data_IF_771401801028
#
_entry.id   IF_771401801028
#
_cell.length_a   1.000
_cell.length_b   1.000
_cell.length_c   1.000
_cell.angle_alpha   90.00
_cell.angle_beta   90.00
_cell.angle_gamma   90.00
#
_symmetry.space_group_name_H-M   'P 1'
#
loop_
_entity.id
_entity.type
_entity.pdbx_description
1 polymer ?
#
# COMPACT_ATOMS: atom_id res chain seq x y z
N UNK A 1 2.74 -45.58 -19.98
CA UNK A 1 2.04 -45.14 -18.15
C UNK A 1 3.09 -45.46 -16.87
N UNK A 2 4.12 -44.44 -16.61
CA UNK A 2 4.93 -44.52 -15.64
C UNK A 2 4.96 -44.43 -14.47
N UNK A 3 4.27 -46.15 -13.33
CA UNK A 3 4.14 -46.28 -11.91
C UNK A 3 5.62 -44.67 -11.82
N UNK A 4 4.88 -43.56 -11.09
CA UNK A 4 5.73 -42.76 -9.90
C UNK A 4 6.06 -43.75 -8.74
N UNK A 5 7.47 -43.87 -8.86
CA UNK A 5 8.31 -45.03 -7.83
C UNK A 5 8.00 -43.87 -6.34
N UNK A 6 7.08 -43.67 -5.50
CA UNK A 6 7.05 -43.51 -4.25
C UNK A 6 8.31 -44.18 -3.57
N UNK A 7 8.77 -44.74 -3.61
CA UNK A 7 10.03 -45.60 -2.53
C UNK A 7 11.47 -45.08 -2.56
N UNK A 8 11.19 -43.81 -3.44
CA UNK A 8 12.32 -43.04 -3.70
C UNK A 8 12.64 -41.70 -3.29
N UNK A 9 11.78 -41.35 -2.72
CA UNK A 9 11.37 -39.89 -2.45
C UNK A 9 12.46 -39.54 -1.18
N UNK A 10 13.56 -39.95 -1.69
CA UNK A 10 14.59 -38.79 -1.21
C UNK A 10 14.49 -38.13 0.14
N UNK A 11 14.48 -38.94 1.41
CA UNK A 11 14.57 -38.04 2.25
C UNK A 11 15.13 -36.72 2.87
N UNK A 12 16.40 -36.45 2.34
CA UNK A 12 16.98 -35.00 1.96
C UNK A 12 16.17 -33.98 1.12
N UNK A 13 16.26 -34.38 0.49
CA UNK A 13 15.34 -33.15 -0.82
C UNK A 13 13.98 -33.38 -0.07
N UNK A 14 13.31 -33.86 0.21
CA UNK A 14 11.77 -33.99 0.98
C UNK A 14 12.39 -32.23 2.09
N UNK A 15 13.16 -32.90 2.93
CA UNK A 15 13.77 -31.62 4.31
C UNK A 15 13.96 -30.43 3.87
N UNK A 16 15.04 -30.74 2.28
CA UNK A 16 15.45 -29.48 2.00
C UNK A 16 14.41 -28.26 1.51
N UNK A 17 13.27 -28.93 0.67
CA UNK A 17 12.23 -28.55 0.15
C UNK A 17 11.58 -27.76 1.63
N UNK A 18 10.90 -28.98 2.45
CA UNK A 18 10.25 -28.12 3.77
C UNK A 18 10.98 -27.04 3.91
N UNK A 19 12.24 -26.83 4.52
CA UNK A 19 13.14 -26.04 5.42
C UNK A 19 13.12 -24.65 4.29
N UNK A 20 13.26 -24.94 2.94
CA UNK A 20 12.75 -23.75 1.99
C UNK A 20 11.58 -23.48 2.15
N UNK A 21 10.33 -23.99 2.21
CA UNK A 21 9.22 -23.28 2.43
C UNK A 21 8.57 -22.80 3.84
N UNK A 22 9.51 -23.35 4.74
CA UNK A 22 9.31 -22.85 6.09
C UNK A 22 10.03 -21.55 6.19
N UNK A 23 11.34 -21.38 5.75
CA UNK A 23 12.01 -20.08 5.59
C UNK A 23 11.04 -18.58 4.69
N UNK A 24 10.76 -19.00 3.64
CA UNK A 24 10.17 -18.47 2.76
C UNK A 24 8.60 -17.91 3.71
N UNK A 25 8.17 -18.88 4.60
CA UNK A 25 6.81 -17.97 4.97
C UNK A 25 7.49 -17.15 5.94
N UNK A 26 8.44 -18.02 6.74
CA UNK A 26 9.07 -16.56 7.98
C UNK A 26 9.35 -15.63 7.72
N UNK A 27 9.53 -15.24 6.44
CA UNK A 27 9.96 -14.05 5.41
C UNK A 27 8.91 -13.15 5.14
N UNK A 28 8.03 -13.98 4.90
CA UNK A 28 7.02 -13.32 4.30
C UNK A 28 5.77 -12.47 5.27
N UNK A 29 6.02 -13.77 6.74
CA UNK A 29 5.08 -13.28 7.89
C UNK A 29 6.12 -12.02 8.41
N UNK A 30 7.23 -11.63 8.57
CA UNK A 30 8.00 -10.74 9.03
C UNK A 30 8.31 -9.41 8.14
N UNK A 31 7.82 -9.73 7.37
CA UNK A 31 7.33 -8.36 6.46
C UNK A 31 6.09 -7.96 6.20
N UNK A 32 4.98 -9.31 6.55
CA UNK A 32 3.86 -8.73 7.02
C UNK A 32 3.64 -8.25 8.12
N UNK A 33 3.85 -8.38 9.04
CA UNK A 33 4.26 -7.70 10.65
C UNK A 33 4.55 -6.01 10.71
N UNK A 34 5.60 -6.01 10.07
CA UNK A 34 6.40 -4.63 9.45
C UNK A 34 5.50 -3.99 8.38
N UNK A 35 4.84 -4.19 7.75
CA UNK A 35 3.71 -3.40 6.83
C UNK A 35 2.68 -3.20 7.84
N UNK A 36 2.60 -4.20 8.68
CA UNK A 36 0.85 -3.91 9.64
C UNK A 36 1.92 -3.08 10.59
N UNK A 37 2.67 -3.08 11.19
CA UNK A 37 3.21 -1.93 12.19
C UNK A 37 2.97 -0.16 11.33
N UNK A 38 3.25 -0.51 10.33
CA UNK A 38 3.66 1.04 9.44
C UNK A 38 2.52 1.52 9.31
N UNK A 39 1.67 0.84 8.54
CA UNK A 39 0.29 1.32 8.40
C UNK A 39 -0.89 1.00 9.41
N UNK A 40 -0.81 1.24 10.67
CA UNK A 40 -1.30 1.42 11.94
C UNK A 40 -2.56 2.55 11.72
N UNK A 41 -4.05 2.27 11.83
CA UNK A 41 -4.47 3.25 11.63
C UNK A 41 -5.01 3.69 10.62
N UNK A 42 -4.73 2.71 9.22
CA UNK A 42 -5.17 2.59 8.10
C UNK A 42 -6.28 1.36 7.76
N UNK A 43 -7.70 1.78 7.15
CA UNK A 43 -8.00 0.35 6.63
C UNK A 43 -7.52 -0.24 5.72
N UNK A 44 -6.98 -1.44 6.24
CA UNK A 44 -5.95 -2.65 5.56
C UNK A 44 -7.49 -3.72 4.90
N UNK A 45 -6.87 -3.98 4.00
CA UNK A 45 -6.69 -5.31 3.14
C UNK A 45 -6.50 -6.55 3.96
N UNK A 46 -6.94 -7.31 4.96
CA UNK A 46 -6.77 -8.16 5.07
C UNK A 46 -6.08 -8.85 4.24
N UNK A 47 -6.57 -9.19 3.12
CA UNK A 47 -6.39 -10.14 1.57
C UNK A 47 -4.93 -9.34 1.00
N UNK A 48 -4.99 -8.38 1.49
CA UNK A 48 -3.14 -7.71 1.17
C UNK A 48 -2.24 -8.67 1.97
N UNK A 49 -2.00 -8.43 3.16
CA UNK A 49 -1.57 -9.20 4.01
C UNK A 49 -1.26 -10.32 3.73
N UNK A 50 -2.21 -11.38 3.84
CA UNK A 50 -2.09 -12.55 3.55
C UNK A 50 -1.40 -12.47 1.91
N UNK A 51 -1.80 -12.22 1.24
CA UNK A 51 -1.35 -12.19 0.01
C UNK A 51 0.61 -11.95 -0.05
N UNK A 52 0.98 -11.17 0.70
CA UNK A 52 2.22 -10.81 1.31
C UNK A 52 2.94 -12.17 1.48
N UNK A 53 2.54 -12.72 2.25
CA UNK A 53 2.84 -14.09 3.32
C UNK A 53 2.51 -15.47 2.09
N UNK A 54 1.52 -14.95 1.44
CA UNK A 54 1.59 -16.18 0.55
C UNK A 54 2.76 -15.52 -1.22
N UNK A 55 2.50 -15.03 -1.02
CA UNK A 55 3.88 -14.34 -1.91
C UNK A 55 5.13 -14.73 -2.04
N UNK A 56 5.60 -14.80 -0.65
CA UNK A 56 6.79 -15.46 -0.23
C UNK A 56 7.06 -16.92 -0.75
N UNK A 57 5.90 -17.46 0.19
CA UNK A 57 6.10 -19.21 -0.80
C UNK A 57 5.83 -19.10 -1.96
N UNK A 58 4.56 -18.64 -2.89
CA UNK A 58 4.76 -18.71 -4.31
C UNK A 58 6.26 -18.54 -5.01
N UNK A 59 7.13 -17.60 -4.67
CA UNK A 59 8.37 -17.41 -5.13
C UNK A 59 9.26 -17.91 -4.71
N UNK A 60 9.52 -19.39 -3.20
CA UNK A 60 9.89 -20.29 -2.99
C UNK A 60 9.42 -21.52 -4.01
N UNK A 61 8.38 -21.49 -3.98
CA UNK A 61 7.51 -23.02 -4.98
C UNK A 61 7.94 -22.62 -6.84
N UNK A 62 8.18 -21.67 -6.99
CA UNK A 62 8.06 -21.13 -8.17
C UNK A 62 10.24 -21.57 -8.32
N UNK A 63 10.34 -20.87 -7.85
CA UNK A 63 12.40 -21.44 -7.57
C UNK A 63 12.66 -23.03 -7.50
N UNK A 64 12.15 -23.71 -6.80
CA UNK A 64 11.88 -25.21 -6.31
C UNK A 64 11.65 -25.98 -8.07
N UNK A 65 10.17 -25.37 -8.62
CA UNK A 65 10.06 -25.80 -9.78
C UNK A 65 11.03 -25.76 -11.08
N UNK A 66 11.68 -24.39 -10.98
CA UNK A 66 12.56 -24.16 -11.80
C UNK A 66 14.21 -25.15 -12.01
N UNK A 67 14.52 -25.26 -10.23
CA UNK A 67 15.82 -25.57 -9.85
C UNK A 67 16.93 -24.76 -10.79
N UNK A 68 17.44 -25.85 -11.41
CA UNK A 68 19.08 -25.67 -12.01
C UNK A 68 18.67 -25.63 -13.87
N UNK A 69 17.63 -25.02 -14.40
CA UNK A 69 17.28 -25.13 -15.40
C UNK A 69 17.06 -23.92 -16.18
N UNK A 70 17.82 -23.24 -16.72
CA UNK A 70 17.49 -22.22 -17.28
C UNK A 70 16.62 -22.01 -18.41
N UNK A 71 15.92 -23.07 -18.88
CA UNK A 71 15.20 -22.96 -20.11
C UNK A 71 13.60 -22.92 -19.38
N UNK A 72 13.29 -23.65 -17.95
CA UNK A 72 12.40 -23.65 -17.48
C UNK A 72 12.28 -22.26 -16.90
N UNK A 73 13.00 -21.51 -15.78
CA UNK A 73 13.17 -20.22 -15.79
C UNK A 73 12.61 -19.32 -16.61
N UNK A 74 13.27 -19.36 -18.28
CA UNK A 74 13.02 -18.52 -19.29
C UNK A 74 11.26 -18.88 -19.20
N UNK A 75 10.99 -20.13 -19.56
CA UNK A 75 9.94 -20.54 -19.86
C UNK A 75 8.41 -19.88 -18.48
N UNK A 76 8.62 -19.60 -17.41
CA UNK A 76 8.00 -19.09 -16.72
C UNK A 76 8.07 -18.08 -16.61
N UNK A 77 9.39 -17.31 -16.18
CA UNK A 77 9.09 -15.77 -16.58
C UNK A 77 8.22 -15.41 -17.91
N UNK A 78 8.06 -15.90 -19.04
CA UNK A 78 7.32 -15.77 -20.28
C UNK A 78 6.36 -15.82 -19.93
N UNK A 79 5.75 -17.20 -19.13
CA UNK A 79 4.37 -17.10 -18.72
C UNK A 79 4.11 -16.19 -17.88
N UNK A 80 4.29 -15.67 -16.67
CA UNK A 80 4.01 -14.51 -16.26
C UNK A 80 3.99 -13.40 -16.66
N UNK A 81 4.82 -12.61 -17.64
CA UNK A 81 4.52 -11.30 -17.99
C UNK A 81 3.26 -11.65 -18.90
N UNK A 82 3.04 -12.69 -19.56
CA UNK A 82 1.49 -12.96 -19.94
C UNK A 82 0.52 -12.02 -18.98
N UNK A 83 0.34 -12.10 -17.49
CA UNK A 83 -0.71 -12.27 -16.39
C UNK A 83 -0.29 -10.29 -16.70
N UNK A 84 -1.60 -9.82 -17.44
CA UNK A 84 -1.65 -8.48 -17.22
C UNK A 84 -2.73 -8.28 -16.06
N UNK A 85 -2.11 -7.76 -14.55
CA UNK A 85 -2.60 -7.27 -13.31
C UNK A 85 -3.67 -6.34 -13.83
N UNK A 86 -4.70 -6.22 -13.95
CA UNK A 86 -6.15 -4.68 -14.22
C UNK A 86 -6.20 -4.37 -13.03
N UNK A 87 -5.83 -4.23 -11.59
CA UNK A 87 -6.00 -3.74 -10.64
C UNK A 87 -5.15 -2.49 -10.18
N UNK A 88 -5.50 -1.57 -10.28
CA UNK A 88 -4.79 -0.10 -9.68
C UNK A 88 -4.27 -0.57 -8.09
N UNK A 89 -3.03 -1.07 -7.83
CA UNK A 89 -2.44 -0.71 -6.74
C UNK A 89 -2.32 0.74 -6.57
N UNK A 90 -2.91 1.38 -5.23
CA UNK A 90 -3.13 2.88 -5.13
C UNK A 90 -2.03 3.60 -4.19
N UNK A 91 -1.17 2.36 -3.70
CA UNK A 91 0.23 2.86 -3.42
C UNK A 91 1.66 2.15 -3.53
N UNK A 92 2.25 3.14 -4.10
CA UNK A 92 3.75 2.59 -4.86
C UNK A 92 4.47 1.69 -3.64
N UNK A 93 4.44 2.01 -2.45
CA UNK A 93 5.00 1.03 -1.34
C UNK A 93 4.53 -0.25 -1.62
N UNK A 94 3.10 -0.56 -1.47
CA UNK A 94 2.46 -1.74 -1.80
C UNK A 94 3.22 -2.92 -2.44
N UNK A 95 3.82 -2.20 -3.94
CA UNK A 95 4.52 -2.75 -4.60
C UNK A 95 5.80 -3.12 -4.39
N UNK A 96 6.25 -2.27 -3.46
CA UNK A 96 7.89 -2.72 -3.02
C UNK A 96 7.73 -3.72 -1.80
N UNK A 97 6.86 -4.04 -1.01
CA UNK A 97 6.16 -5.13 -0.28
C UNK A 97 6.20 -6.41 -0.89
N UNK A 98 5.39 -6.25 -1.67
CA UNK A 98 5.12 -7.48 -2.65
C UNK A 98 6.39 -8.16 -3.24
N UNK A 99 7.08 -7.16 -3.68
CA UNK A 99 8.42 -7.79 -4.49
C UNK A 99 9.38 -8.08 -3.53
N UNK A 100 9.26 -7.14 -2.93
CA UNK A 100 10.33 -8.10 -1.32
C UNK A 100 10.24 -9.48 -0.75
N UNK A 101 8.36 -9.85 -0.57
CA UNK A 101 8.04 -11.19 0.10
C UNK A 101 8.85 -12.32 -1.16
N UNK A 102 8.31 -11.71 -2.55
CA UNK A 102 8.54 -12.43 -3.67
C UNK A 102 10.34 -12.94 -3.76
N UNK A 103 11.05 -12.05 -3.22
CA UNK A 103 12.43 -11.96 -3.56
C UNK A 103 12.82 -12.88 -2.40
N UNK A 104 12.35 -12.41 -1.10
CA UNK A 104 12.84 -13.41 -0.28
C UNK A 104 11.92 -14.69 -0.36
N UNK A 105 11.05 -15.29 -0.84
CA UNK A 105 11.03 -16.46 -1.22
C UNK A 105 11.93 -17.33 -2.29
N UNK A 106 11.97 -16.43 -3.40
CA UNK A 106 13.12 -16.93 -4.23
C UNK A 106 14.29 -17.40 -3.64
N UNK A 107 14.62 -16.29 -3.12
CA UNK A 107 16.30 -16.83 -2.05
C UNK A 107 16.18 -17.75 -1.65
N UNK A 108 14.59 -18.32 -0.44
CA UNK A 108 14.48 -19.47 0.29
C UNK A 108 14.56 -20.90 -0.80
N UNK A 109 13.87 -20.54 -1.63
CA UNK A 109 13.46 -21.99 -2.74
C UNK A 109 14.94 -22.32 -3.60
N UNK A 110 16.16 -20.97 -3.35
CA UNK A 110 17.71 -21.14 -4.03
C UNK A 110 18.51 -22.19 -3.26
N UNK A 111 18.14 -21.99 -2.02
CA UNK A 111 18.74 -22.87 -0.43
C UNK A 111 19.69 -21.84 -0.52
N UNK A 112 19.34 -20.62 -0.74
CA UNK A 112 20.32 -19.60 -0.19
C UNK A 112 19.58 -18.53 0.58
N UNK A 113 18.90 -19.41 1.83
CA UNK A 113 17.96 -18.45 3.30
C UNK A 113 18.70 -18.04 3.78
N UNK A 114 20.24 -17.88 4.49
CA UNK A 114 20.84 -16.56 5.12
C UNK A 114 20.52 -15.40 4.09
N UNK A 115 21.16 -15.51 2.56
CA UNK A 115 20.79 -14.19 1.55
C UNK A 115 19.56 -13.46 1.53
N UNK A 116 18.51 -14.39 1.94
CA UNK A 116 17.33 -14.29 1.31
C UNK A 116 17.22 -13.43 3.23
N UNK A 117 17.31 -14.04 4.42
CA UNK A 117 17.04 -13.35 5.81
C UNK A 117 17.29 -12.43 5.86
N UNK A 118 19.00 -12.02 5.42
CA UNK A 118 19.97 -10.93 5.83
C UNK A 118 19.09 -9.78 4.20
N UNK A 119 18.71 -10.06 3.46
CA UNK A 119 18.40 -8.73 2.68
C UNK A 119 16.88 -8.53 2.85
N UNK A 120 15.89 -9.47 3.38
CA UNK A 120 14.85 -9.11 3.95
C UNK A 120 14.98 -8.61 5.62
N UNK A 121 15.80 -8.48 6.62
CA UNK A 121 15.96 -7.94 7.76
C UNK A 121 16.44 -6.56 6.92
N UNK A 122 17.72 -6.39 6.29
CA UNK A 122 17.81 -4.89 6.09
C UNK A 122 16.24 -4.08 4.76
N UNK A 123 15.91 -4.56 4.40
CA UNK A 123 14.69 -4.03 3.63
C UNK A 123 13.75 -3.83 4.79
N UNK A 124 13.42 -4.40 5.59
CA UNK A 124 12.65 -4.20 6.82
C UNK A 124 13.01 -2.92 7.67
N UNK A 125 14.70 -3.26 7.82
CA UNK A 125 15.08 -1.76 8.78
C UNK A 125 15.10 -0.40 8.01
N UNK A 126 15.58 -0.77 6.63
CA UNK A 126 15.32 0.51 5.85
C UNK A 126 13.44 1.05 5.98
N UNK A 127 12.74 0.49 5.63
CA UNK A 127 11.20 0.55 6.07
C UNK A 127 11.06 1.20 7.19
N UNK A 128 11.29 0.62 8.37
CA UNK A 128 10.82 1.04 9.66
C UNK A 128 12.01 2.19 10.13
N UNK A 129 13.01 2.83 9.43
CA UNK A 129 14.34 3.59 9.63
C UNK A 129 13.28 4.95 8.62
N UNK A 130 12.89 4.77 7.73
CA UNK A 130 12.31 6.11 6.60
C UNK A 130 10.74 5.79 7.10
N UNK A 131 10.25 4.82 7.59
CA UNK A 131 8.76 5.33 8.03
C UNK A 131 8.34 5.85 9.30
N UNK A 132 9.62 6.02 10.39
CA UNK A 132 9.93 6.59 11.61
C UNK A 132 9.95 8.07 11.19
N UNK A 133 10.91 8.31 10.12
CA UNK A 133 11.85 9.72 10.12
C UNK A 133 10.22 10.31 9.54
N UNK A 134 9.26 9.69 8.92
CA UNK A 134 7.87 10.15 8.28
C UNK A 134 7.00 10.98 9.35
N UNK A 135 6.73 9.72 10.29
CA UNK A 135 6.50 9.76 11.16
C UNK A 135 6.63 10.99 12.10
N UNK A 136 7.82 11.28 12.23
CA UNK A 136 8.23 11.97 13.31
C UNK A 136 8.31 13.84 12.57
N UNK A 137 7.67 13.70 11.35
CA UNK A 137 7.69 15.00 10.69
C UNK A 137 6.03 15.82 11.08
N UNK A 138 5.35 14.44 11.57
CA UNK A 138 4.27 14.97 12.07
C UNK A 138 3.00 15.60 11.24
N UNK A 139 3.33 14.81 9.76
CA UNK A 139 2.28 15.24 8.71
C UNK A 139 1.81 13.94 8.16
N UNK A 140 0.37 14.42 8.86
CA UNK A 140 -0.94 13.66 8.43
C UNK A 140 -1.88 13.93 6.84
N UNK A 141 -1.79 13.37 5.79
CA UNK A 141 -1.95 13.26 4.94
C UNK A 141 -3.94 13.98 5.09
N UNK A 142 -4.54 14.34 4.37
CA UNK A 142 -5.88 14.45 4.65
C UNK A 142 -6.35 14.59 3.39
N UNK A 143 -8.04 14.18 3.02
CA UNK A 143 -8.83 14.47 1.90
C UNK A 143 -9.45 15.78 2.31
N UNK A 144 -9.74 17.06 2.29
CA UNK A 144 -10.56 17.98 2.84
C UNK A 144 -11.58 17.88 1.46
N UNK A 145 -13.23 17.97 2.09
CA UNK A 145 -14.03 18.09 0.96
C UNK A 145 -14.66 19.73 1.57
N UNK A 146 -14.75 20.52 0.96
CA UNK A 146 -15.55 21.58 1.41
C UNK A 146 -16.62 22.34 0.53
N UNK A 147 -17.78 22.28 1.01
CA UNK A 147 -18.94 23.15 0.60
C UNK A 147 -19.02 24.41 0.60
N UNK A 148 -19.27 25.08 -0.30
CA UNK A 148 -18.65 26.73 0.12
C UNK A 148 -20.10 27.76 -0.81
N UNK A 149 -19.73 28.51 -0.67
CA UNK A 149 -20.83 29.67 -1.69
C UNK A 149 -19.87 29.61 -2.91
N UNK A 150 -20.50 29.85 -3.80
CA UNK A 150 -19.55 29.98 -4.98
C UNK A 150 -18.80 31.75 -5.08
N UNK A 151 -18.37 32.22 -4.50
CA UNK A 151 -17.48 33.69 -3.69
C UNK A 151 -16.24 33.49 -4.19
N UNK A 152 -15.65 34.41 -5.06
CA UNK A 152 -14.23 34.69 -4.61
C UNK A 152 -13.77 34.81 -3.35
N UNK A 153 -14.27 35.80 -2.71
CA UNK A 153 -13.86 36.14 -1.08
C UNK A 153 -13.97 34.35 -0.33
N UNK A 154 -14.85 33.63 -0.21
CA UNK A 154 -14.66 32.93 -0.13
C UNK A 154 -13.53 31.41 0.07
N UNK A 155 -13.12 31.56 -1.38
CA UNK A 155 -11.86 30.30 -1.60
C UNK A 155 -10.84 31.32 -1.10
N UNK A 156 -10.71 32.34 -0.76
CA UNK A 156 -9.06 32.97 -0.64
C UNK A 156 -9.41 33.17 0.88
N UNK A 157 -10.32 33.09 1.65
CA UNK A 157 -10.68 32.91 3.35
C UNK A 157 -9.98 31.15 3.42
N UNK A 158 -10.87 30.28 2.30
CA UNK A 158 -10.27 28.81 2.59
C UNK A 158 -8.69 28.85 2.79
N UNK A 159 -8.05 29.57 1.10
CA UNK A 159 -6.88 29.35 1.49
C UNK A 159 -6.17 30.07 2.06
N UNK A 160 -6.41 31.13 2.98
CA UNK A 160 -5.52 31.20 4.00
C UNK A 160 -5.72 30.91 5.14
N UNK A 161 -6.47 30.55 5.50
CA UNK A 161 -7.35 29.24 6.79
C UNK A 161 -6.37 28.35 6.80
N UNK A 162 -6.43 27.37 5.05
CA UNK A 162 -5.29 26.51 4.98
C UNK A 162 -3.70 26.51 5.18
N UNK A 163 -3.56 27.76 4.92
CA UNK A 163 -2.06 28.29 5.27
C UNK A 163 -1.60 28.48 6.59
N UNK A 164 -2.51 28.46 7.32
CA UNK A 164 -2.69 28.93 9.09
C UNK A 164 -2.04 27.28 9.49
N UNK A 165 -3.23 26.55 9.56
CA UNK A 165 -3.31 25.35 9.86
C UNK A 165 -3.15 23.94 9.37
N UNK A 166 -2.67 23.78 7.90
CA UNK A 166 -1.71 23.05 7.26
C UNK A 166 -0.48 23.33 6.88
N UNK A 167 0.50 22.11 6.47
CA UNK A 167 1.70 22.10 6.48
C UNK A 167 1.80 22.16 4.60
N UNK A 168 1.15 21.99 4.01
CA UNK A 168 1.06 21.95 2.88
C UNK A 168 -0.57 21.34 2.16
N UNK A 169 -0.72 22.41 1.19
CA UNK A 169 -1.98 21.66 0.41
C UNK A 169 -2.35 22.12 -0.92
N UNK A 170 -3.64 21.08 -1.43
CA UNK A 170 -3.15 21.72 -3.01
C UNK A 170 -4.52 21.11 -3.11
N UNK A 171 -5.42 21.75 -4.18
CA UNK A 171 -6.46 21.78 -5.03
C UNK A 171 -6.62 20.29 -5.87
N UNK A 172 -7.66 19.28 -5.58
CA UNK A 172 -7.46 18.15 -6.36
C UNK A 172 -8.62 17.95 -7.47
N UNK A 173 -9.52 18.48 -6.67
CA UNK A 173 -10.82 18.94 -8.09
C UNK A 173 -11.36 20.16 -7.34
N UNK A 174 -11.98 21.05 -8.13
CA UNK A 174 -13.29 21.51 -8.07
C UNK A 174 -14.74 21.55 -9.03
N UNK A 175 -16.01 20.75 -8.36
CA UNK A 175 -17.10 21.17 -9.14
C UNK A 175 -18.10 22.74 -8.65
N UNK A 176 -18.39 22.87 -9.54
CA UNK A 176 -19.28 24.57 -9.45
C UNK A 176 -20.62 23.33 -9.98
N UNK A 177 -22.17 24.17 -8.75
CA UNK A 177 -23.15 23.62 -9.00
C UNK A 177 -23.81 24.45 -10.22
N UNK A 178 -24.72 23.29 -10.58
CA UNK A 178 -25.78 23.87 -12.11
C UNK A 178 -26.37 25.19 -11.88
N UNK A 179 -26.59 25.39 -10.86
CA UNK A 179 -27.30 26.57 -9.96
C UNK A 179 -26.13 27.79 -10.02
N UNK A 180 -24.92 27.75 -9.89
CA UNK A 180 -24.27 28.50 -9.37
C UNK A 180 -23.98 29.26 -7.80
N UNK A 181 -24.81 28.93 -7.70
CA UNK A 181 -24.44 29.01 -5.90
C UNK A 181 -23.63 28.62 -5.26
N UNK A 182 -23.48 27.17 -5.14
CA UNK A 182 -22.36 26.50 -3.97
C UNK A 182 -21.25 25.96 -5.26
N UNK A 183 -20.35 26.09 -4.33
CA UNK A 183 -19.04 25.15 -5.17
C UNK A 183 -18.23 23.38 -4.42
N UNK A 184 -18.25 23.06 -5.05
CA UNK A 184 -17.42 21.79 -4.23
C UNK A 184 -16.27 21.75 -4.49
N UNK A 185 -14.85 21.97 -3.56
CA UNK A 185 -13.72 21.73 -3.38
C UNK A 185 -13.04 20.53 -2.93
N UNK A 186 -12.16 19.64 -3.65
CA UNK A 186 -11.57 18.95 -3.08
C UNK A 186 -10.28 19.16 -2.75
N UNK A 187 -9.49 19.07 -1.50
CA UNK A 187 -8.34 19.31 -1.14
C UNK A 187 -7.49 18.19 -0.82
N UNK A 188 -6.00 18.40 -1.12
CA UNK A 188 -5.50 17.39 -0.35
C UNK A 188 -4.52 18.41 0.60
N UNK A 189 -4.22 17.96 2.30
CA UNK A 189 -4.50 18.91 2.92
C UNK A 189 -3.38 17.95 3.91
N UNK A 190 -2.24 18.74 4.01
CA UNK A 190 -1.13 17.73 5.10
C UNK A 190 -1.38 18.47 6.30
N UNK A 191 -2.09 17.92 7.61
CA UNK A 191 -1.84 18.37 8.70
C UNK A 191 -0.95 18.65 9.58
N UNK A 192 -0.63 19.75 10.22
CA UNK A 192 0.23 19.76 11.15
C UNK A 192 0.28 19.18 12.56
N UNK A 193 1.42 18.81 13.32
CA UNK A 193 1.50 17.73 14.14
C UNK A 193 0.00 17.51 15.56
N UNK A 194 -0.64 16.57 15.53
CA UNK A 194 -1.81 16.34 16.54
C UNK A 194 -3.13 16.54 16.31
N UNK A 195 -3.66 17.43 15.00
CA UNK A 195 -4.96 17.66 14.73
C UNK A 195 -5.65 16.60 13.80
N UNK A 196 -6.39 16.28 14.59
CA UNK A 196 -7.69 15.11 13.80
C UNK A 196 -8.37 15.49 12.48
N UNK A 197 -7.72 17.01 12.23
CA UNK A 197 -8.99 17.57 11.40
C UNK A 197 -10.26 17.92 12.00
N UNK A 198 -10.12 17.92 13.53
CA UNK A 198 -11.53 18.22 13.99
C UNK A 198 -11.85 20.20 14.26
N UNK A 199 -10.27 20.27 14.76
CA UNK A 199 -9.96 21.63 15.33
C UNK A 199 -9.67 22.62 13.40
N UNK A 200 -9.28 21.77 12.31
CA UNK A 200 -10.02 22.90 11.12
C UNK A 200 -11.08 22.97 10.39
N UNK A 201 -11.99 21.40 11.21
CA UNK A 201 -13.25 21.58 10.35
C UNK A 201 -14.37 22.51 11.27
N UNK A 202 -13.92 22.55 12.52
CA UNK A 202 -14.44 23.83 13.09
C UNK A 202 -14.17 25.12 12.58
N UNK A 203 -13.15 25.19 12.55
CA UNK A 203 -12.86 26.89 11.54
C UNK A 203 -12.95 27.06 10.88
N UNK A 204 -13.38 26.19 9.71
CA UNK A 204 -13.70 26.04 8.34
C UNK A 204 -15.17 26.63 8.77
N UNK A 205 -16.01 25.93 9.06
CA UNK A 205 -17.38 25.95 9.21
C UNK A 205 -17.58 27.46 9.99
N UNK A 206 -17.16 28.00 10.83
CA UNK A 206 -16.86 29.08 11.60
C UNK A 206 -16.44 30.80 10.78
N UNK A 207 -15.45 30.16 10.08
CA UNK A 207 -14.96 31.34 9.53
C UNK A 207 -14.79 31.65 8.03
N UNK A 208 -14.66 30.18 7.34
CA UNK A 208 -14.86 30.50 5.80
C UNK A 208 -16.25 30.48 4.99
N UNK A 209 -17.02 30.30 5.74
CA UNK A 209 -18.82 30.03 5.48
C UNK A 209 -19.22 28.62 4.85
N UNK A 210 -18.14 27.96 5.22
CA UNK A 210 -18.47 26.39 4.51
C UNK A 210 -20.04 25.84 4.77
N UNK A 211 -20.48 25.80 3.91
CA UNK A 211 -21.80 24.92 4.47
C UNK A 211 -21.26 23.14 4.95
N UNK A 212 -20.83 22.81 4.56
CA UNK A 212 -20.29 21.26 4.48
C UNK A 212 -18.94 21.28 4.80
N UNK A 213 -18.34 20.56 5.63
CA UNK A 213 -17.21 20.32 5.63
C UNK A 213 -16.69 18.82 6.20
N UNK A 214 -16.30 18.48 5.43
CA UNK A 214 -16.08 16.50 5.51
C UNK A 214 -13.88 16.40 5.30
N UNK A 215 -13.49 16.20 6.76
CA UNK A 215 -11.91 15.65 6.54
C UNK A 215 -12.16 14.49 6.84
N UNK A 216 -11.68 13.41 5.33
CA UNK A 216 -11.39 11.79 5.28
C UNK A 216 -10.28 12.04 5.64
N UNK A 217 -9.10 11.76 6.62
CA UNK A 217 -7.69 11.65 7.04
C UNK A 217 -7.69 10.31 6.07
N UNK A 218 -6.55 10.41 5.03
CA UNK A 218 -6.29 9.67 3.68
C UNK A 218 -6.42 8.28 3.97
N UNK A 219 -7.57 7.65 4.11
CA UNK A 219 -7.68 6.26 4.24
C UNK A 219 -7.23 5.77 2.84
N UNK A 220 -7.23 4.38 2.20
CA UNK A 220 -6.80 4.31 0.67
C UNK A 220 -8.05 4.47 -0.37
N UNK A 221 -8.14 5.11 -1.14
CA UNK A 221 -8.75 4.96 -2.40
C UNK A 221 -10.47 5.15 -2.49
N UNK A 222 -10.65 6.28 -3.35
CA UNK A 222 -12.25 6.74 -3.28
C UNK A 222 -12.58 5.08 -4.39
N UNK A 223 -13.72 4.39 -3.62
CA UNK A 223 -14.43 3.80 -4.54
C UNK A 223 -15.05 4.53 -6.42
N UNK A 224 -14.43 3.82 -6.96
CA UNK A 224 -14.55 4.35 -8.52
C UNK A 224 -16.10 4.25 -8.77
N UNK A 225 -17.06 5.42 -8.67
CA UNK A 225 -18.15 5.36 -8.96
C UNK A 225 -19.17 4.11 -9.20
N UNK A 226 -20.12 3.94 -8.29
CA UNK A 226 -21.17 4.01 -8.55
C UNK A 226 -22.15 5.04 -9.69
N UNK A 227 -21.96 4.90 -10.81
CA UNK A 227 -22.74 4.89 -11.92
C UNK A 227 -23.82 5.18 -11.02
N UNK A 228 -24.56 6.61 -11.40
CA UNK A 228 -25.92 6.96 -11.08
C UNK A 228 -26.07 7.54 -13.02
N UNK A 229 -26.58 6.67 -13.40
CA UNK A 229 -27.48 6.58 -14.67
C UNK A 229 -28.87 6.95 -13.96
N UNK A 230 -29.56 8.09 -13.78
CA UNK A 230 -31.47 8.61 -14.03
C UNK A 230 -30.99 9.87 -14.34
#
# INVERSE_FOLDING_TARGET
MGMIDLGSLDTAGLRQVAISMLAAWLMGQAIAEVYRFIHRGRERSAAFVQALVVGGIVGAMLMLAIGNSVARGIGIVGALALIRFRTNLSNPLDMVFIFASFAGGIAAGTGNIVTGAVGTALFLAVVAGTSSLMQARGVREAELRVRMPASAGAEDKLRSLLRLHAATFALLRRRDSPEGKDCRSWWRVALKDGDDGGALTRVLLAEAGATEVQVELESAAPEAGAGDDD
#
